data_IF_832183920840
#
_entry.id   IF_832183920840
#
_cell.length_a   1.000
_cell.length_b   1.000
_cell.length_c   1.000
_cell.angle_alpha   90.00
_cell.angle_beta   90.00
_cell.angle_gamma   90.00
#
_symmetry.space_group_name_H-M   'P 1'
#
loop_
_entity.id
_entity.type
_entity.pdbx_description
1 polymer ?
#
# COMPACT_ATOMS: atom_id res chain seq x y z
N UNK A 1 -38.03 32.76 -13.63
CA UNK A 1 -37.42 31.60 -13.09
C UNK A 1 -37.62 32.17 -11.24
N UNK A 2 -38.65 31.13 -10.96
CA UNK A 2 -38.86 31.29 -9.45
C UNK A 2 -37.71 31.12 -8.74
N UNK A 3 -37.05 32.17 -7.53
CA UNK A 3 -36.28 31.58 -6.63
C UNK A 3 -36.50 30.83 -5.94
N UNK A 4 -36.13 29.38 -6.17
CA UNK A 4 -36.11 28.21 -5.46
C UNK A 4 -35.44 28.69 -4.03
N UNK A 5 -36.03 29.14 -2.42
CA UNK A 5 -35.39 29.10 -1.58
C UNK A 5 -34.61 28.01 -1.00
N UNK A 6 -33.46 28.33 -1.29
CA UNK A 6 -32.50 26.89 -0.77
C UNK A 6 -33.22 26.69 0.96
N UNK A 7 -33.15 25.96 1.60
CA UNK A 7 -33.30 25.37 2.74
C UNK A 7 -32.02 25.12 3.51
N UNK A 8 -31.72 25.76 4.54
CA UNK A 8 -30.25 25.50 5.20
C UNK A 8 -29.44 24.23 5.18
N UNK A 9 -29.98 23.12 5.15
CA UNK A 9 -29.53 21.72 4.60
C UNK A 9 -28.76 21.56 3.10
N UNK A 10 -30.01 22.21 1.88
CA UNK A 10 -29.58 22.39 0.73
C UNK A 10 -28.06 23.39 1.16
N UNK A 11 -28.20 24.26 1.00
CA UNK A 11 -26.88 25.49 1.48
C UNK A 11 -25.90 24.58 1.89
N UNK A 12 -25.96 23.92 3.25
CA UNK A 12 -24.61 23.01 3.89
C UNK A 12 -24.22 22.28 2.36
N UNK A 13 -24.95 21.41 2.11
CA UNK A 13 -24.81 20.37 0.98
C UNK A 13 -24.14 21.20 0.03
N UNK A 14 -24.51 22.12 -0.87
CA UNK A 14 -23.86 22.70 -2.19
C UNK A 14 -22.42 23.58 -1.54
N UNK A 15 -22.51 23.75 -0.13
CA UNK A 15 -20.87 24.49 0.09
C UNK A 15 -20.20 23.30 0.60
N UNK A 16 -20.49 21.70 0.95
CA UNK A 16 -19.67 21.26 1.01
C UNK A 16 -19.11 20.45 -0.68
N UNK A 17 -20.26 20.34 -1.22
CA UNK A 17 -19.64 20.16 -2.87
C UNK A 17 -18.80 21.27 -3.29
N UNK A 18 -18.87 22.35 -3.47
CA UNK A 18 -18.10 23.32 -3.70
C UNK A 18 -16.56 22.87 -3.35
N UNK A 19 -16.62 22.93 -2.04
CA UNK A 19 -15.45 22.92 -0.96
C UNK A 19 -14.95 21.80 -1.09
N UNK A 20 -15.37 20.54 -1.77
CA UNK A 20 -14.54 19.45 -2.78
C UNK A 20 -14.15 19.71 -3.71
N UNK A 21 -15.31 20.64 -4.50
CA UNK A 21 -14.69 20.68 -6.22
C UNK A 21 -12.84 21.85 -5.56
N UNK A 22 -13.31 22.72 -5.15
CA UNK A 22 -11.99 23.66 -4.89
C UNK A 22 -11.26 23.18 -4.44
N UNK A 23 -10.61 21.88 -3.59
CA UNK A 23 -9.57 20.94 -3.43
C UNK A 23 -9.53 20.10 -4.50
N UNK A 24 -10.49 19.57 -5.46
CA UNK A 24 -9.81 18.41 -6.70
C UNK A 24 -9.39 19.87 -7.34
N UNK A 25 -9.57 21.00 -7.73
CA UNK A 25 -9.04 21.90 -8.91
C UNK A 25 -7.97 22.09 -8.11
N UNK A 26 -7.22 22.69 -6.67
CA UNK A 26 -6.33 23.11 -6.55
C UNK A 26 -5.59 21.64 -6.80
N UNK A 27 -5.59 20.54 -6.20
CA UNK A 27 -4.84 19.53 -6.59
C UNK A 27 -3.84 19.79 -8.11
N UNK A 28 -5.23 19.74 -9.10
CA UNK A 28 -5.11 19.52 -10.60
C UNK A 28 -4.18 20.92 -11.03
N UNK A 29 -4.55 22.19 -10.37
CA UNK A 29 -3.86 23.24 -10.61
C UNK A 29 -2.28 23.08 -10.19
N UNK A 30 -1.84 22.34 -8.70
CA UNK A 30 -0.66 21.77 -8.38
C UNK A 30 0.18 21.17 -9.06
N UNK A 31 -0.45 19.98 -10.06
CA UNK A 31 0.27 19.05 -10.77
C UNK A 31 0.49 19.52 -11.90
N UNK A 32 -0.48 20.81 -13.00
CA UNK A 32 0.42 21.43 -13.69
C UNK A 32 1.17 22.70 -13.68
N UNK A 33 1.71 23.00 -12.38
CA UNK A 33 3.05 23.91 -11.70
C UNK A 33 4.23 22.96 -11.82
N UNK A 34 3.86 21.93 -11.27
CA UNK A 34 4.80 20.95 -11.48
C UNK A 34 5.03 20.58 -12.34
N UNK A 35 4.29 20.05 -13.55
CA UNK A 35 4.92 19.64 -15.54
C UNK A 35 5.44 21.15 -15.88
N UNK A 36 5.15 22.48 -15.95
CA UNK A 36 5.52 23.40 -16.36
C UNK A 36 6.98 23.78 -15.87
N UNK A 37 7.10 23.41 -14.13
CA UNK A 37 8.60 23.72 -13.69
C UNK A 37 9.28 22.26 -14.22
N UNK A 38 8.73 21.17 -14.52
CA UNK A 38 9.49 20.28 -15.34
C UNK A 38 10.56 20.41 -16.47
N UNK A 39 9.23 21.50 -17.42
CA UNK A 39 9.36 21.09 -18.81
C UNK A 39 10.10 22.73 -18.83
N UNK A 40 10.05 23.07 -17.96
CA UNK A 40 10.92 24.91 -17.96
C UNK A 40 12.76 24.66 -17.24
N UNK A 41 12.30 23.44 -16.58
CA UNK A 41 14.42 23.01 -16.21
C UNK A 41 14.33 22.13 -17.35
N UNK A 42 13.89 21.82 -18.73
CA UNK A 42 14.41 20.89 -19.88
C UNK A 42 15.04 21.84 -20.04
N UNK A 43 13.89 22.75 -20.84
CA UNK A 43 14.06 24.25 -21.84
C UNK A 43 15.09 24.92 -21.34
N UNK A 44 15.78 24.72 -20.17
CA UNK A 44 17.12 25.89 -20.12
C UNK A 44 18.11 25.13 -19.82
N UNK A 45 18.24 23.17 -19.92
CA UNK A 45 19.29 22.64 -19.81
C UNK A 45 19.54 22.21 -21.47
N UNK A 46 18.64 22.18 -22.05
CA UNK A 46 18.40 21.97 -23.74
C UNK A 46 19.05 23.00 -24.40
N UNK A 47 19.40 24.55 -23.86
CA UNK A 47 19.77 25.19 -24.84
C UNK A 47 21.29 25.85 -24.25
N UNK A 48 21.90 25.30 -23.50
CA UNK A 48 23.62 25.58 -23.42
C UNK A 48 24.26 24.76 -23.58
N UNK A 49 24.19 23.80 -25.05
CA UNK A 49 25.43 23.54 -25.72
C UNK A 49 26.21 24.05 -26.95
N UNK A 50 26.71 25.16 -26.45
CA UNK A 50 27.44 25.82 -27.71
C UNK A 50 28.62 26.47 -27.05
N UNK A 51 30.03 25.28 -26.93
CA UNK A 51 30.90 25.47 -26.20
C UNK A 51 32.10 26.47 -27.18
N UNK A 52 32.09 28.12 -26.94
CA UNK A 52 32.85 29.30 -28.26
C UNK A 52 34.44 28.17 -27.26
N UNK A 53 34.91 27.96 -27.91
CA UNK A 53 37.17 27.75 -27.74
C UNK A 53 37.74 29.22 -27.46
N UNK A 54 37.64 29.80 -26.08
CA UNK A 54 38.53 30.75 -25.89
C UNK A 54 40.30 30.41 -25.89
N UNK A 55 40.19 31.11 -27.15
CA UNK A 55 41.96 31.03 -26.87
C UNK A 55 42.46 31.89 -26.04
N UNK A 56 43.33 30.86 -25.34
CA UNK A 56 43.94 31.94 -24.07
C UNK A 56 45.75 31.56 -24.40
N UNK A 57 46.85 32.49 -24.14
CA UNK A 57 48.00 32.78 -24.49
C UNK A 57 49.03 31.91 -23.49
N UNK A 58 49.86 32.07 -23.92
CA UNK A 58 51.42 30.94 -23.04
C UNK A 58 51.76 31.63 -21.85
N UNK A 59 51.56 30.80 -21.07
CA UNK A 59 52.27 30.89 -19.51
C UNK A 59 51.34 30.39 -18.27
N UNK A 60 50.46 30.08 -18.54
CA UNK A 60 49.87 29.40 -17.08
C UNK A 60 49.75 27.69 -17.19
N UNK A 61 50.45 27.54 -16.15
CA UNK A 61 50.95 25.66 -15.78
C UNK A 61 48.98 25.24 -15.71
N UNK A 62 49.09 23.90 -16.65
CA UNK A 62 48.23 23.27 -16.36
C UNK A 62 48.32 22.87 -14.85
N UNK A 63 46.90 22.86 -13.99
CA UNK A 63 46.61 22.07 -12.72
C UNK A 63 46.08 20.98 -13.38
N UNK A 64 46.56 19.94 -12.91
CA UNK A 64 46.26 18.54 -13.47
C UNK A 64 45.24 18.61 -12.22
N UNK A 65 44.08 18.67 -12.76
CA UNK A 65 42.77 18.38 -12.42
C UNK A 65 41.84 16.75 -12.81
N UNK A 66 43.01 16.04 -11.96
CA UNK A 66 42.34 14.61 -12.16
C UNK A 66 40.76 14.61 -11.39
N UNK A 67 40.21 14.02 -12.29
CA UNK A 67 38.65 14.35 -12.10
C UNK A 67 38.55 13.60 -9.78
N UNK A 68 38.14 14.38 -9.41
CA UNK A 68 38.42 14.00 -8.02
C UNK A 68 37.14 13.42 -8.04
N UNK A 69 37.17 12.06 -8.09
CA UNK A 69 36.19 11.11 -8.23
C UNK A 69 35.19 11.12 -6.71
N UNK A 70 34.14 12.14 -6.24
CA UNK A 70 33.79 12.27 -5.71
C UNK A 70 32.73 11.39 -5.15
N UNK A 71 32.99 10.45 -4.34
CA UNK A 71 32.64 9.19 -3.81
C UNK A 71 31.17 9.60 -3.98
N UNK A 72 30.16 9.28 -4.97
CA UNK A 72 29.16 8.91 -5.49
C UNK A 72 28.55 8.48 -3.85
N UNK A 73 27.64 9.44 -3.20
CA UNK A 73 26.31 8.58 -1.81
C UNK A 73 26.03 7.39 -2.27
N UNK A 74 25.59 6.03 -1.85
CA UNK A 74 25.43 4.97 -2.05
C UNK A 74 23.97 5.70 -2.55
N UNK A 75 23.90 5.20 -3.80
CA UNK A 75 22.70 5.19 -4.29
C UNK A 75 21.52 4.96 -3.92
N UNK A 76 20.39 5.39 -3.77
CA UNK A 76 19.27 4.86 -3.09
C UNK A 76 18.93 3.10 -3.72
N UNK A 77 19.08 2.46 -3.14
CA UNK A 77 19.09 1.15 -3.57
C UNK A 77 17.47 0.48 -3.96
N UNK A 78 17.32 0.26 -5.53
CA UNK A 78 16.49 -0.10 -6.05
C UNK A 78 15.98 -0.80 -5.77
N UNK A 79 14.25 -0.24 -5.57
CA UNK A 79 13.38 -0.98 -4.91
C UNK A 79 13.10 -2.23 -5.47
N UNK A 80 13.50 -3.60 -5.13
CA UNK A 80 13.10 -4.80 -5.04
C UNK A 80 11.92 -5.18 -5.32
N UNK A 81 11.04 -5.21 -6.62
CA UNK A 81 9.89 -5.85 -7.37
C UNK A 81 9.93 -7.20 -7.32
N UNK A 82 9.33 -7.67 -6.03
CA UNK A 82 9.14 -9.43 -5.88
C UNK A 82 8.09 -9.43 -6.88
N UNK A 83 8.15 -10.03 -7.76
CA UNK A 83 7.38 -10.17 -8.42
C UNK A 83 6.27 -11.38 -8.67
N UNK A 84 6.93 -12.31 -7.60
CA UNK A 84 6.06 -13.77 -7.38
C UNK A 84 6.11 -14.41 -6.24
N UNK A 85 5.31 -13.83 -5.16
CA UNK A 85 5.38 -14.15 -3.76
C UNK A 85 6.59 -13.83 -2.86
N UNK A 86 6.48 -12.64 -2.06
CA UNK A 86 7.18 -11.98 -1.28
C UNK A 86 7.90 -12.92 -0.74
N UNK A 87 9.10 -13.25 -0.18
CA UNK A 87 9.41 -13.80 1.09
C UNK A 87 9.22 -15.11 1.54
N UNK A 88 9.94 -15.91 2.05
CA UNK A 88 8.99 -17.17 2.48
C UNK A 88 8.37 -17.39 3.31
N UNK A 89 7.18 -17.68 3.49
CA UNK A 89 6.65 -18.10 4.56
C UNK A 89 6.80 -18.10 6.08
N UNK A 90 6.80 -17.52 6.74
CA UNK A 90 7.10 -17.65 8.18
C UNK A 90 5.67 -19.16 8.45
N UNK A 91 6.40 -20.47 9.44
CA UNK A 91 5.98 -20.86 9.88
C UNK A 91 4.52 -20.54 10.96
N UNK A 92 3.90 -19.41 11.23
CA UNK A 92 3.30 -19.11 11.72
C UNK A 92 1.63 -18.61 10.31
N UNK A 93 2.64 -17.87 9.26
CA UNK A 93 1.88 -17.26 8.25
C UNK A 93 1.11 -18.66 7.28
N UNK A 94 2.29 -20.12 7.50
CA UNK A 94 1.79 -21.27 6.93
C UNK A 94 0.50 -21.87 7.83
N UNK A 95 0.90 -22.12 8.74
CA UNK A 95 -0.25 -22.43 9.94
C UNK A 95 -1.10 -21.57 10.02
N UNK A 96 -1.49 -20.76 9.39
CA UNK A 96 -2.63 -19.44 9.79
C UNK A 96 -3.06 -19.95 7.87
N UNK A 97 -2.40 -20.30 7.29
CA UNK A 97 -3.30 -20.21 6.01
C UNK A 97 -3.54 -22.11 6.25
N UNK A 98 -2.90 -22.72 6.72
CA UNK A 98 -3.13 -24.56 6.80
C UNK A 98 -4.93 -24.17 7.24
N UNK A 99 -4.68 -23.58 8.41
CA UNK A 99 -6.20 -23.88 9.19
C UNK A 99 -7.09 -22.91 8.70
N UNK A 100 -7.06 -21.98 7.60
CA UNK A 100 -8.29 -21.20 6.70
C UNK A 100 -8.58 -22.88 5.80
N UNK A 101 -7.35 -23.41 4.97
CA UNK A 101 -7.74 -24.38 4.17
C UNK A 101 -9.03 -25.46 4.97
N UNK A 102 -8.15 -26.04 5.70
CA UNK A 102 -8.47 -27.19 6.48
C UNK A 102 -10.08 -26.79 7.02
N UNK A 103 -10.52 -25.87 7.65
CA UNK A 103 -11.64 -25.49 7.73
C UNK A 103 -12.74 -25.63 6.84
N UNK A 104 -12.11 -24.75 5.65
CA UNK A 104 -12.96 -24.71 4.01
C UNK A 104 -13.90 -23.55 4.14
N UNK A 105 -13.50 -22.98 5.44
CA UNK A 105 -14.64 -21.91 5.79
C UNK A 105 -14.18 -20.47 6.09
N UNK A 106 -14.59 -19.29 6.26
CA UNK A 106 -14.50 -17.94 6.18
C UNK A 106 -14.17 -18.36 8.20
N UNK A 107 -12.83 -17.73 8.26
CA UNK A 107 -12.54 -17.81 10.03
C UNK A 107 -12.37 -16.48 10.49
N UNK A 108 -13.02 -16.30 11.44
CA UNK A 108 -13.21 -14.95 12.55
C UNK A 108 -11.72 -14.85 13.31
N UNK A 109 -11.01 -13.76 13.64
CA UNK A 109 -9.54 -13.39 13.99
C UNK A 109 -9.92 -14.36 15.52
N UNK A 110 -10.51 -14.77 16.60
CA UNK A 110 -11.17 -15.14 18.07
C UNK A 110 -10.70 -17.02 17.44
N UNK A 111 -11.43 -17.47 16.18
CA UNK A 111 -11.04 -18.71 16.10
C UNK A 111 -9.71 -19.41 15.67
N UNK A 112 -9.21 -18.16 14.91
CA UNK A 112 -8.17 -18.33 14.00
C UNK A 112 -6.93 -18.02 15.34
N UNK A 113 -7.17 -17.45 16.68
CA UNK A 113 -6.50 -17.57 17.63
C UNK A 113 -6.41 -18.57 18.49
N UNK A 114 -7.58 -19.26 18.53
CA UNK A 114 -7.52 -20.40 19.37
C UNK A 114 -6.91 -21.55 18.57
N UNK A 115 -6.99 -21.64 17.15
CA UNK A 115 -6.01 -22.39 16.88
C UNK A 115 -4.99 -21.92 16.89
N UNK A 116 -4.23 -21.16 17.05
CA UNK A 116 -2.82 -20.09 17.03
C UNK A 116 -2.34 -20.60 18.07
N UNK A 117 -3.35 -20.40 19.27
CA UNK A 117 -3.00 -21.24 20.72
C UNK A 117 -2.70 -22.81 21.11
N UNK A 118 -3.37 -23.10 20.21
CA UNK A 118 -3.11 -24.99 20.44
C UNK A 118 -1.87 -25.67 19.23
N UNK A 119 -1.21 -24.66 18.22
CA UNK A 119 -0.43 -25.16 17.64
C UNK A 119 1.09 -24.18 18.00
N UNK A 120 1.03 -23.06 18.90
CA UNK A 120 1.62 -22.30 19.87
C UNK A 120 2.29 -23.42 21.06
N UNK A 121 1.46 -24.16 21.93
CA UNK A 121 1.29 -24.88 22.72
C UNK A 121 2.39 -26.05 21.91
N UNK A 122 2.38 -26.57 20.82
CA UNK A 122 3.61 -27.55 20.36
C UNK A 122 4.23 -27.32 19.91
N UNK A 123 4.74 -26.12 19.45
CA UNK A 123 6.04 -25.67 18.53
C UNK A 123 6.74 -24.93 19.42
N UNK A 124 5.98 -24.05 20.23
CA UNK A 124 6.82 -23.09 21.15
C UNK A 124 6.66 -22.48 22.41
N UNK A 125 7.41 -23.76 23.12
CA UNK A 125 7.36 -23.44 24.69
C UNK A 125 7.38 -22.11 25.04
N UNK A 126 6.47 -21.88 25.77
CA UNK A 126 5.92 -20.88 26.57
C UNK A 126 5.83 -19.27 25.92
N UNK A 127 5.11 -19.18 24.58
CA UNK A 127 4.70 -18.11 24.45
C UNK A 127 3.69 -17.33 25.10
N UNK A 128 3.53 -16.11 26.02
CA UNK A 128 2.12 -15.33 26.46
C UNK A 128 0.95 -15.48 25.82
N UNK A 129 0.23 -15.23 25.80
CA UNK A 129 -1.04 -15.15 25.13
C UNK A 129 -1.25 -13.83 24.60
N UNK A 130 -0.80 -12.73 25.09
CA UNK A 130 -0.42 -11.35 24.50
C UNK A 130 0.14 -11.28 23.14
N UNK A 131 1.15 -11.82 23.38
CA UNK A 131 2.44 -11.93 22.52
C UNK A 131 1.82 -12.82 21.42
N UNK A 132 0.76 -13.97 21.57
CA UNK A 132 0.03 -15.20 20.32
C UNK A 132 -0.74 -13.93 19.74
N UNK A 133 -1.42 -13.32 20.13
CA UNK A 133 -2.30 -12.31 19.58
C UNK A 133 -1.51 -11.38 19.00
N UNK A 134 -0.71 -10.80 19.21
CA UNK A 134 -0.10 -9.48 18.88
C UNK A 134 0.81 -10.16 17.32
N UNK A 135 1.28 -11.54 17.87
CA UNK A 135 2.04 -12.10 16.38
C UNK A 135 0.82 -12.58 15.28
N UNK A 136 -0.57 -12.74 15.69
CA UNK A 136 -1.27 -13.15 15.02
C UNK A 136 -2.41 -12.10 14.14
N UNK A 137 -1.98 -11.08 14.72
CA UNK A 137 -2.38 -9.72 13.97
C UNK A 137 -1.50 -8.89 13.08
N UNK A 138 -0.03 -8.97 13.44
CA UNK A 138 0.75 -9.00 11.73
C UNK A 138 0.55 -9.91 11.24
N UNK A 139 0.83 -11.29 11.29
CA UNK A 139 0.19 -12.50 10.29
C UNK A 139 -0.66 -11.84 9.49
N UNK A 140 -1.89 -11.45 10.02
CA UNK A 140 -3.04 -11.14 8.93
C UNK A 140 -2.81 -9.44 8.36
N UNK A 141 -1.91 -9.01 8.84
CA UNK A 141 -1.93 -7.39 7.99
C UNK A 141 -1.42 -8.10 7.00
N UNK A 142 0.03 -8.61 7.22
CA UNK A 142 1.08 -9.60 6.04
C UNK A 142 0.37 -10.02 5.07
N UNK A 143 -0.67 -10.87 5.62
CA UNK A 143 -0.76 -11.70 4.56
C UNK A 143 -2.48 -11.77 3.78
N UNK A 144 -3.01 -10.47 4.68
CA UNK A 144 -4.53 -9.71 3.60
C UNK A 144 -3.37 -8.24 3.17
N UNK A 145 -2.63 -7.86 3.63
CA UNK A 145 -2.22 -6.59 2.64
C UNK A 145 -0.98 -6.87 1.53
N UNK A 146 0.32 -6.87 2.25
CA UNK A 146 1.31 -6.89 1.13
C UNK A 146 1.66 -8.12 0.63
N UNK A 147 1.32 -9.67 0.85
CA UNK A 147 1.26 -10.53 0.50
C UNK A 147 0.08 -10.78 -0.47
N UNK A 148 -1.18 -10.54 -0.48
CA UNK A 148 -2.35 -10.92 -0.70
C UNK A 148 -2.53 -12.21 -0.81
N UNK A 149 -2.96 -13.09 0.28
CA UNK A 149 -2.89 -14.11 0.06
C UNK A 149 -4.08 -14.62 0.68
N UNK A 150 -4.53 -14.10 1.70
CA UNK A 150 -5.72 -13.63 2.53
C UNK A 150 -6.57 -12.64 1.67
N UNK A 151 -7.86 -12.70 1.60
CA UNK A 151 -9.31 -11.44 1.43
C UNK A 151 -9.37 -11.38 2.35
N UNK A 152 -10.29 -10.28 2.81
CA UNK A 152 -11.16 -9.62 4.57
C UNK A 152 -12.39 -9.49 4.03
N UNK A 153 -13.55 -10.31 4.59
CA UNK A 153 -14.87 -9.93 4.00
C UNK A 153 -15.48 -9.18 5.81
N UNK A 154 -16.09 -8.44 5.71
CA UNK A 154 -17.24 -7.85 6.19
C UNK A 154 -18.80 -8.21 6.11
N UNK A 155 -19.15 -8.92 6.95
CA UNK A 155 -20.72 -9.25 7.40
C UNK A 155 -21.35 -8.32 7.62
N UNK A 156 -21.03 -7.53 8.52
CA UNK A 156 -21.78 -6.17 9.10
C UNK A 156 -22.90 -6.62 10.31
N UNK A 157 -23.19 -8.27 10.58
CA UNK A 157 -23.18 -9.01 11.90
C UNK A 157 -22.63 -9.42 12.66
N UNK A 158 -21.42 -9.16 12.65
CA UNK A 158 -20.83 -9.91 14.04
C UNK A 158 -19.20 -8.65 13.71
N UNK A 159 -18.86 -7.65 14.80
CA UNK A 159 -17.62 -6.76 14.66
C UNK A 159 -16.33 -7.81 14.36
N UNK A 160 -15.50 -7.22 13.46
CA UNK A 160 -14.81 -7.27 12.50
C UNK A 160 -14.64 -8.29 11.51
N UNK A 161 -13.27 -8.76 11.15
CA UNK A 161 -13.14 -9.13 9.65
C UNK A 161 -13.41 -10.53 9.74
N UNK A 162 -13.69 -11.40 8.66
CA UNK A 162 -13.40 -12.95 8.27
C UNK A 162 -12.66 -13.07 7.58
N UNK A 163 -11.64 -13.77 7.44
CA UNK A 163 -10.44 -14.03 6.34
C UNK A 163 -10.53 -15.50 6.13
N UNK A 164 -10.56 -15.04 4.66
CA UNK A 164 -10.08 -16.65 3.96
C UNK A 164 -8.78 -16.49 3.09
N UNK A 165 -9.29 -17.70 1.96
CA UNK A 165 -8.02 -17.63 0.99
C UNK A 165 -8.89 -16.53 0.19
N UNK A 166 -7.71 -15.98 -0.89
CA UNK A 166 -7.72 -14.52 -1.75
C UNK A 166 -8.52 -15.05 -2.97
N UNK A 167 -8.70 -16.61 -3.74
CA UNK A 167 -9.09 -17.10 -4.41
C UNK A 167 -10.44 -16.98 -4.50
N UNK A 168 -11.15 -16.96 -2.87
CA UNK A 168 -12.75 -16.56 -2.91
C UNK A 168 -12.87 -15.39 -3.19
N UNK A 169 -12.47 -14.63 -3.30
CA UNK A 169 -12.97 -13.19 -3.66
C UNK A 169 -12.73 -12.59 -5.03
N UNK A 170 -13.68 -11.22 -5.27
CA UNK A 170 -13.20 -11.23 -6.40
C UNK A 170 -11.97 -10.08 -6.32
N UNK A 171 -10.62 -10.33 -7.40
CA UNK A 171 -9.51 -9.60 -7.20
C UNK A 171 -9.82 -7.82 -7.67
N UNK A 172 -10.55 -7.76 -8.32
CA UNK A 172 -11.31 -5.87 -8.28
C UNK A 172 -11.99 -5.76 -7.21
N UNK A 173 -13.05 -6.24 -6.63
CA UNK A 173 -13.76 -5.67 -5.44
C UNK A 173 -13.76 -6.34 -3.87
N UNK A 174 -13.03 -7.08 -4.16
CA UNK A 174 -12.24 -7.50 -2.51
C UNK A 174 -14.06 -8.20 -2.11
N UNK A 175 -15.02 -8.23 -2.69
CA UNK A 175 -16.52 -8.98 -2.76
C UNK A 175 -15.95 -10.38 -2.67
N UNK A 176 -16.42 -11.62 -1.59
CA UNK A 176 -16.84 -12.47 -1.37
C UNK A 176 -17.23 -12.82 -2.97
N UNK A 177 -16.84 -14.07 -3.51
CA UNK A 177 -17.88 -14.49 -4.70
C UNK A 177 -19.40 -15.19 -4.19
N UNK A 178 -20.11 -15.21 -4.79
CA UNK A 178 -21.65 -16.24 -4.76
C UNK A 178 -21.19 -17.38 -4.28
N UNK A 179 -20.08 -18.24 -4.83
CA UNK A 179 -19.66 -19.93 -5.13
C UNK A 179 -19.32 -19.89 -3.97
N UNK A 180 -18.59 -18.79 -2.78
CA UNK A 180 -18.01 -19.25 -1.50
C UNK A 180 -18.99 -18.40 -0.76
N UNK A 181 -20.40 -17.79 -0.40
CA UNK A 181 -20.98 -17.57 0.04
C UNK A 181 -21.83 -18.48 1.00
N UNK A 182 -21.32 -19.94 0.88
CA UNK A 182 -21.95 -21.03 2.22
C UNK A 182 -20.34 -21.09 2.85
N UNK A 183 -19.43 -20.94 2.55
CA UNK A 183 -18.07 -20.82 3.50
C UNK A 183 -18.34 -19.54 4.73
N UNK A 184 -19.37 -18.82 4.26
CA UNK A 184 -19.63 -17.90 5.43
C UNK A 184 -20.56 -18.32 6.70
N UNK A 185 -19.50 -19.06 7.26
CA UNK A 185 -20.79 -20.08 8.79
C UNK A 185 -20.44 -18.58 10.19
N UNK A 186 -21.71 -17.99 9.97
CA UNK A 186 -22.60 -17.15 10.77
C UNK A 186 -23.09 -17.77 11.26
N UNK A 187 -22.54 -18.44 12.71
CA UNK A 187 -23.09 -18.26 13.77
C UNK A 187 -24.52 -17.30 14.91
N UNK A 188 -25.52 -17.73 14.39
CA UNK A 188 -26.48 -17.19 15.76
C UNK A 188 -26.39 -16.61 16.47
#
# INVERSE_FOLDING_TARGET
MPKKRFTEKDIEQLLGHYRSERRRLVFQLDAVRKSIKDLRSIKTTGSSSAVAPVKRGPGRPRKTDGPVRRGRKPGRKKKRTIKEGGYRLNPWDQNVIASIQNSGRLLTKQELLANLKKWAAKNERSVPASEVEARLTRVLQKLSGKRGVLGTHRTGLQRGYHYGMKEWFFNTSGRLRRQHLERLVLKK
#
